data_IF_290332046013
#
_entry.id   IF_290332046013
#
_cell.length_a   1.000
_cell.length_b   1.000
_cell.length_c   1.000
_cell.angle_alpha   90.00
_cell.angle_beta   90.00
_cell.angle_gamma   90.00
#
_symmetry.space_group_name_H-M   'P 1'
#
loop_
_entity.id
_entity.type
_entity.pdbx_description
1 polymer ?
#
# COMPACT_ATOMS: atom_id res chain seq x y z
N UNK A 1 17.14 44.55 85.94
CA UNK A 1 16.12 44.27 84.60
C UNK A 1 17.65 43.42 83.56
N UNK A 2 17.44 42.24 83.42
CA UNK A 2 18.30 41.48 82.60
C UNK A 2 17.79 41.21 80.68
N UNK A 3 18.35 41.96 80.10
CA UNK A 3 18.20 42.07 78.60
C UNK A 3 18.22 40.05 78.01
N UNK A 4 17.60 39.73 77.41
CA UNK A 4 17.18 38.43 76.52
C UNK A 4 18.57 38.17 75.73
N UNK A 5 19.59 37.39 75.84
CA UNK A 5 20.25 37.03 74.42
C UNK A 5 19.81 36.54 73.29
N UNK A 6 19.76 36.50 72.03
CA UNK A 6 19.51 36.47 70.63
C UNK A 6 19.34 34.50 70.64
N UNK A 7 18.01 34.40 70.14
CA UNK A 7 17.79 32.83 69.86
C UNK A 7 18.77 32.67 68.40
N UNK A 8 19.45 31.36 68.47
CA UNK A 8 20.24 30.88 67.21
C UNK A 8 18.98 30.57 66.08
N UNK A 9 19.45 31.39 64.89
CA UNK A 9 18.48 30.95 63.70
C UNK A 9 18.32 30.03 62.82
N UNK A 10 17.65 28.99 62.84
CA UNK A 10 17.38 27.84 62.30
C UNK A 10 17.75 28.02 60.58
N UNK A 11 19.37 27.61 59.64
CA UNK A 11 18.45 28.04 58.29
C UNK A 11 17.89 26.53 57.46
N UNK A 12 17.41 27.22 56.85
CA UNK A 12 16.63 26.47 56.01
C UNK A 12 17.94 24.96 55.34
N UNK A 13 17.89 23.74 54.94
CA UNK A 13 18.27 22.89 54.73
C UNK A 13 18.33 23.04 52.98
N UNK A 14 19.45 23.73 52.46
CA UNK A 14 19.66 23.65 50.98
C UNK A 14 19.38 21.98 50.56
N UNK A 15 18.49 22.17 49.31
CA UNK A 15 18.38 21.13 49.10
C UNK A 15 19.55 20.22 47.73
N UNK A 16 19.66 18.76 47.97
CA UNK A 16 20.77 18.50 47.88
C UNK A 16 21.51 18.69 46.63
N UNK A 17 22.50 18.95 46.56
CA UNK A 17 22.34 19.15 44.65
C UNK A 17 22.35 17.54 44.11
N UNK A 18 21.45 17.75 42.88
CA UNK A 18 21.13 17.02 42.03
C UNK A 18 22.35 16.37 41.59
N UNK A 19 22.65 15.28 41.35
CA UNK A 19 23.62 14.31 40.37
C UNK A 19 23.39 14.55 38.93
N UNK A 20 24.10 14.81 38.28
CA UNK A 20 23.57 14.39 36.62
C UNK A 20 23.30 12.96 36.36
N UNK A 21 23.55 12.23 36.65
CA UNK A 21 22.66 10.98 36.73
C UNK A 21 21.33 10.97 37.64
N UNK A 22 21.01 11.84 38.12
CA UNK A 22 19.73 11.80 38.72
C UNK A 22 18.71 12.45 37.49
N UNK A 23 19.33 13.72 37.08
CA UNK A 23 18.71 14.42 35.83
C UNK A 23 18.41 14.15 34.91
N UNK A 24 19.65 13.18 34.29
CA UNK A 24 19.52 12.20 33.17
C UNK A 24 18.24 11.22 33.27
N UNK A 25 18.20 10.49 34.55
CA UNK A 25 16.72 9.79 34.81
C UNK A 25 15.93 10.38 34.81
N UNK A 26 15.52 11.41 35.60
CA UNK A 26 14.02 11.92 35.06
C UNK A 26 13.73 12.92 34.06
N UNK A 27 14.81 13.13 33.46
CA UNK A 27 14.60 13.50 31.89
C UNK A 27 14.10 12.44 30.72
N UNK A 28 14.64 11.21 31.13
CA UNK A 28 14.55 10.18 30.06
C UNK A 28 12.54 9.37 30.36
N UNK A 29 12.65 9.60 31.58
CA UNK A 29 11.26 8.90 32.04
C UNK A 29 9.73 10.12 31.46
N UNK A 30 10.34 11.15 30.99
CA UNK A 30 8.72 12.05 30.39
C UNK A 30 8.58 11.69 29.27
N UNK A 31 9.51 11.23 28.16
CA UNK A 31 8.80 11.09 26.74
C UNK A 31 8.26 9.29 26.81
N UNK A 32 8.24 8.22 27.25
CA UNK A 32 7.84 7.29 27.89
C UNK A 32 6.16 7.30 27.91
N UNK A 33 5.75 8.44 28.37
CA UNK A 33 4.22 8.50 29.04
C UNK A 33 3.62 8.30 27.47
N UNK A 34 3.96 9.45 26.54
CA UNK A 34 3.35 10.09 25.55
C UNK A 34 3.72 8.95 24.37
N UNK A 35 4.88 7.78 24.60
CA UNK A 35 4.93 7.00 23.36
C UNK A 35 3.93 5.80 23.20
N UNK A 36 3.06 5.75 24.09
CA UNK A 36 2.48 4.59 25.30
C UNK A 36 1.35 4.85 24.28
N UNK A 37 0.46 6.02 24.07
CA UNK A 37 -0.76 6.06 23.83
C UNK A 37 -1.09 6.34 22.07
N UNK A 38 0.41 6.48 21.47
CA UNK A 38 0.59 6.61 19.71
C UNK A 38 0.45 5.37 19.12
N UNK A 39 0.43 4.43 19.63
CA UNK A 39 0.62 2.83 19.50
C UNK A 39 -0.66 2.37 19.90
N UNK A 40 -1.49 2.87 20.63
CA UNK A 40 -3.00 2.05 21.36
C UNK A 40 -4.33 2.14 19.84
N UNK A 41 -4.02 3.30 19.01
CA UNK A 41 -4.49 3.96 18.21
C UNK A 41 -4.39 4.46 16.90
N UNK A 42 -3.84 2.78 16.37
CA UNK A 42 -3.99 2.65 15.33
C UNK A 42 -5.76 1.71 14.70
N UNK A 43 -5.87 2.56 14.42
CA UNK A 43 -7.61 1.80 13.71
C UNK A 43 -7.19 0.34 13.07
N UNK A 44 -7.64 -0.52 12.97
CA UNK A 44 -7.61 -1.86 12.02
C UNK A 44 -7.90 -1.67 10.66
N UNK A 45 -7.40 -0.39 9.95
CA UNK A 45 -7.89 0.10 8.77
C UNK A 45 -7.98 -1.89 8.05
N UNK A 46 -8.76 -1.99 6.99
CA UNK A 46 -8.84 -2.75 6.07
C UNK A 46 -7.58 -2.85 5.26
N UNK A 47 -6.57 -3.77 5.76
CA UNK A 47 -5.10 -3.77 4.45
C UNK A 47 -6.04 -3.78 3.22
N UNK A 48 -5.38 -2.97 2.40
CA UNK A 48 -5.71 -2.68 1.01
C UNK A 48 -5.42 -3.90 0.18
N UNK A 49 -6.93 -4.42 -0.64
CA UNK A 49 -5.92 -5.63 -1.09
C UNK A 49 -5.19 -5.61 -1.87
N UNK A 50 -3.56 -6.59 -1.74
CA UNK A 50 -2.68 -6.39 -2.24
C UNK A 50 -2.71 -5.42 -4.07
N UNK A 51 -2.20 -4.43 -4.52
CA UNK A 51 -2.62 -3.45 -5.42
C UNK A 51 -1.40 -3.73 -5.96
N UNK A 52 -1.51 -4.07 -7.26
CA UNK A 52 -0.17 -5.09 -8.52
C UNK A 52 1.00 -3.70 -8.31
N UNK A 53 2.14 -4.01 -7.82
CA UNK A 53 2.72 -2.80 -8.29
C UNK A 53 2.93 -2.40 -10.06
N UNK A 54 3.65 -0.57 -9.95
CA UNK A 54 3.31 -0.01 -11.03
C UNK A 54 4.46 0.44 -11.50
N UNK A 55 5.03 0.48 -12.56
CA UNK A 55 6.01 1.03 -13.19
C UNK A 55 5.60 2.26 -14.01
N UNK A 56 6.27 3.56 -14.28
CA UNK A 56 5.59 4.44 -15.15
C UNK A 56 6.31 4.03 -16.25
N UNK A 57 5.48 4.50 -17.59
CA UNK A 57 6.02 4.63 -19.04
C UNK A 57 6.93 6.23 -18.90
N UNK A 58 8.45 5.58 -19.47
CA UNK A 58 9.49 6.86 -19.26
C UNK A 58 9.13 8.41 -20.00
N UNK A 59 7.91 8.09 -21.26
CA UNK A 59 7.65 9.37 -21.92
C UNK A 59 6.18 10.27 -21.24
N UNK A 60 5.49 8.94 -20.53
CA UNK A 60 4.35 9.89 -20.33
C UNK A 60 4.30 9.84 -19.23
N UNK A 61 4.64 9.13 -18.12
CA UNK A 61 5.05 8.63 -16.68
C UNK A 61 3.73 8.00 -16.36
N UNK A 62 2.74 7.43 -17.03
CA UNK A 62 1.28 7.01 -16.82
C UNK A 62 2.21 5.50 -16.66
N UNK A 63 1.23 5.24 -14.94
CA UNK A 63 1.80 3.91 -14.13
C UNK A 63 0.93 2.57 -14.79
N UNK A 64 1.68 1.81 -15.31
CA UNK A 64 1.06 0.12 -15.91
C UNK A 64 1.78 -0.48 -14.71
N UNK A 65 1.11 -1.36 -14.52
CA UNK A 65 0.73 -3.28 -13.71
C UNK A 65 2.09 -3.46 -14.31
N UNK A 66 3.05 -3.97 -13.15
CA UNK A 66 3.80 -4.69 -13.93
C UNK A 66 3.64 -6.16 -14.45
N UNK A 67 2.66 -6.70 -14.34
CA UNK A 67 2.35 -8.20 -15.01
C UNK A 67 1.18 -7.45 -16.07
N UNK A 68 1.34 -7.65 -17.44
CA UNK A 68 0.31 -8.04 -18.28
C UNK A 68 -0.32 -9.36 -18.82
N UNK A 69 -1.23 -9.45 -19.83
CA UNK A 69 -1.26 -10.27 -20.30
C UNK A 69 -1.17 -10.60 -22.13
N UNK A 70 -0.27 -11.42 -22.02
CA UNK A 70 0.22 -11.51 -23.77
C UNK A 70 -0.49 -12.78 -24.42
N UNK A 71 -1.63 -12.19 -25.40
CA UNK A 71 -2.65 -13.23 -26.01
C UNK A 71 -2.03 -14.38 -26.74
N UNK A 72 -0.52 -14.24 -27.62
CA UNK A 72 -0.20 -15.02 -28.63
C UNK A 72 -0.33 -16.36 -28.15
N UNK A 73 -1.25 -17.09 -29.46
CA UNK A 73 -1.39 -18.44 -28.73
C UNK A 73 -2.66 -19.00 -27.65
N UNK A 74 -2.29 -18.18 -26.78
CA UNK A 74 -3.62 -18.67 -25.69
C UNK A 74 -5.49 -18.05 -25.97
N UNK A 75 -5.42 -17.12 -26.71
CA UNK A 75 -6.25 -16.63 -27.13
C UNK A 75 -6.90 -16.90 -28.42
N UNK A 76 -6.13 -17.82 -29.38
CA UNK A 76 -6.76 -18.19 -30.56
C UNK A 76 -7.38 -19.27 -30.32
N UNK A 77 -8.39 -19.17 -29.70
CA UNK A 77 -9.24 -20.42 -29.74
C UNK A 77 -10.64 -20.58 -30.39
N UNK A 78 -11.46 -21.37 -30.70
CA UNK A 78 -12.35 -20.86 -31.02
C UNK A 78 -13.94 -20.74 -30.13
N UNK A 79 -14.91 -20.38 -30.66
CA UNK A 79 -15.86 -19.46 -29.78
C UNK A 79 -16.71 -21.06 -29.37
N UNK A 80 -16.87 -20.56 -28.05
CA UNK A 80 -17.46 -22.01 -27.19
C UNK A 80 -16.57 -22.79 -26.93
N UNK A 81 -15.32 -23.25 -27.36
CA UNK A 81 -14.50 -24.27 -26.98
C UNK A 81 -14.46 -24.45 -25.52
N UNK A 82 -13.62 -25.14 -24.90
CA UNK A 82 -13.71 -25.62 -23.55
C UNK A 82 -12.41 -24.69 -23.33
N UNK A 83 -11.49 -24.23 -23.83
CA UNK A 83 -10.08 -23.70 -23.61
C UNK A 83 -10.74 -22.13 -23.79
N UNK A 84 -11.83 -21.83 -24.68
CA UNK A 84 -12.40 -20.30 -25.09
C UNK A 84 -12.91 -19.87 -23.88
N UNK A 85 -13.86 -20.91 -23.16
CA UNK A 85 -14.66 -20.52 -21.87
C UNK A 85 -13.23 -20.27 -20.07
N UNK A 86 -12.45 -20.60 -20.70
CA UNK A 86 -11.28 -20.48 -19.37
C UNK A 86 -10.62 -19.06 -19.51
N UNK A 87 -10.94 -18.66 -21.00
CA UNK A 87 -10.33 -17.10 -20.77
C UNK A 87 -10.91 -15.75 -20.53
N UNK A 88 -12.06 -16.17 -20.16
CA UNK A 88 -12.94 -15.26 -19.54
C UNK A 88 -12.19 -15.20 -17.88
N UNK A 89 -11.93 -15.96 -17.27
CA UNK A 89 -11.44 -16.35 -16.24
C UNK A 89 -10.13 -15.54 -15.93
N UNK A 90 -8.97 -15.70 -17.15
CA UNK A 90 -7.88 -15.22 -17.05
C UNK A 90 -7.81 -13.59 -16.76
N UNK A 91 -8.63 -13.26 -18.05
CA UNK A 91 -8.98 -11.43 -17.20
C UNK A 91 -9.51 -11.44 -15.93
N UNK A 92 -10.03 -12.22 -15.67
CA UNK A 92 -11.61 -11.54 -14.42
C UNK A 92 -10.08 -11.64 -13.29
N UNK A 93 -9.24 -12.85 -12.89
CA UNK A 93 -7.75 -13.08 -12.30
C UNK A 93 -6.99 -11.75 -12.31
N UNK A 94 -6.63 -11.13 -13.76
CA UNK A 94 -6.02 -10.69 -13.77
C UNK A 94 -6.48 -8.72 -13.25
N UNK A 95 -7.49 -8.83 -13.75
CA UNK A 95 -8.37 -7.37 -13.11
C UNK A 95 -8.45 -7.40 -11.65
N UNK A 96 -9.01 -8.78 -11.10
CA UNK A 96 -8.69 -8.89 -9.57
C UNK A 96 -7.86 -9.06 -9.09
N UNK A 97 -6.54 -8.83 -9.53
CA UNK A 97 -4.67 -8.98 -9.04
C UNK A 97 -4.31 -7.26 -9.05
N UNK A 98 -5.38 -6.45 -9.86
CA UNK A 98 -4.71 -5.27 -10.17
C UNK A 98 -4.32 -4.96 -11.42
N UNK A 99 -4.27 -5.91 -11.87
CA UNK A 99 -3.63 -5.55 -13.61
C UNK A 99 -4.47 -5.06 -14.77
N UNK A 100 -3.73 -4.44 -16.02
CA UNK A 100 -4.86 -3.66 -16.87
C UNK A 100 -4.31 -3.88 -18.16
N UNK A 101 -2.94 -4.63 -17.99
CA UNK A 101 -2.37 -4.17 -19.63
C UNK A 101 -2.54 -5.93 -20.68
N UNK A 102 -2.87 -5.34 -21.53
CA UNK A 102 -3.00 -6.75 -22.26
C UNK A 102 -2.91 -6.44 -23.73
N UNK A 103 -1.52 -7.92 -24.13
CA UNK A 103 -0.95 -7.06 -25.36
C UNK A 103 -1.50 -8.22 -26.17
N UNK A 104 -1.47 -7.68 -27.17
CA UNK A 104 -2.12 -8.46 -28.74
C UNK A 104 -1.25 -7.91 -30.09
N UNK A 105 -1.87 -9.11 -31.32
CA UNK A 105 -1.33 -8.48 -32.68
C UNK A 105 -2.38 -8.85 -33.20
N UNK A 106 -2.50 -8.28 -34.29
CA UNK A 106 -3.41 -9.09 -35.46
C UNK A 106 -2.82 -10.30 -36.45
N UNK A 107 -1.46 -10.27 -36.27
CA UNK A 107 -0.87 -12.17 -36.32
C UNK A 107 -1.13 -12.64 -35.56
N UNK A 108 -1.74 -12.61 -34.48
CA UNK A 108 -1.98 -13.73 -33.17
C UNK A 108 -3.15 -14.29 -33.53
N UNK A 109 -4.05 -14.61 -34.91
CA UNK A 109 -4.86 -15.36 -35.03
C UNK A 109 -5.86 -14.29 -34.83
N UNK A 110 -7.21 -15.83 -34.11
CA UNK A 110 -8.28 -14.64 -33.18
C UNK A 110 -7.69 -13.42 -32.16
N UNK A 111 -7.09 -13.88 -31.63
CA UNK A 111 -6.71 -13.08 -30.58
C UNK A 111 -6.88 -11.34 -29.97
N UNK A 112 -6.82 -10.88 -31.31
CA UNK A 112 -7.53 -9.41 -30.97
C UNK A 112 -9.23 -9.40 -31.12
N UNK A 113 -9.42 -10.45 -31.38
CA UNK A 113 -11.32 -10.66 -31.81
C UNK A 113 -11.58 -11.15 -30.26
N UNK A 114 -11.17 -12.33 -30.30
CA UNK A 114 -11.27 -12.80 -28.45
C UNK A 114 -10.65 -12.16 -27.52
N UNK A 115 -10.43 -11.29 -27.77
CA UNK A 115 -9.75 -10.01 -25.96
C UNK A 115 -10.89 -9.16 -26.43
N UNK A 116 -11.39 -8.38 -27.41
CA UNK A 116 -12.38 -7.45 -27.42
C UNK A 116 -13.85 -7.96 -26.59
N UNK A 117 -14.13 -9.53 -27.09
CA UNK A 117 -14.94 -9.97 -26.95
C UNK A 117 -15.48 -10.61 -25.06
N UNK A 118 -14.25 -10.89 -24.88
CA UNK A 118 -13.68 -11.03 -23.19
C UNK A 118 -13.47 -10.43 -22.47
N UNK A 119 -13.72 -8.60 -23.66
CA UNK A 119 -13.33 -7.68 -22.30
C UNK A 119 -14.60 -6.85 -22.22
N UNK A 120 -15.73 -7.29 -22.95
CA UNK A 120 -17.30 -7.02 -22.98
C UNK A 120 -17.87 -7.98 -22.10
N UNK A 121 -17.60 -9.08 -22.17
CA UNK A 121 -18.30 -9.97 -21.54
C UNK A 121 -17.49 -9.95 -19.90
N UNK A 122 -16.39 -9.68 -19.61
CA UNK A 122 -16.04 -9.49 -18.20
C UNK A 122 -15.98 -7.50 -17.79
N UNK A 123 -16.81 -7.43 -18.15
CA UNK A 123 -16.74 -5.62 -17.66
C UNK A 123 -16.92 -5.37 -16.32
N UNK A 124 -18.20 -6.20 -16.08
CA UNK A 124 -18.72 -5.96 -14.53
C UNK A 124 -17.40 -6.17 -13.67
N UNK A 125 -16.39 -7.39 -13.62
CA UNK A 125 -15.35 -7.70 -13.13
C UNK A 125 -13.93 -6.81 -12.88
N UNK A 126 -14.03 -6.40 -14.20
CA UNK A 126 -12.89 -5.19 -14.65
C UNK A 126 -13.68 -3.71 -13.55
N UNK A 127 -14.76 -3.60 -13.60
CA UNK A 127 -14.99 -2.30 -12.57
C UNK A 127 -14.85 -1.27 -13.43
N UNK A 128 -14.85 -0.14 -12.59
CA UNK A 128 -14.18 1.24 -12.93
C UNK A 128 -12.95 1.31 -13.80
N UNK A 129 -11.88 0.27 -13.89
CA UNK A 129 -10.21 0.23 -14.25
C UNK A 129 -10.41 -0.04 -16.00
N UNK A 130 -9.93 1.00 -16.74
CA UNK A 130 -9.48 0.61 -17.93
C UNK A 130 -8.61 0.25 -18.19
N UNK A 131 -8.36 -0.96 -19.12
CA UNK A 131 -7.87 -1.90 -20.02
C UNK A 131 -6.76 -1.03 -20.82
N UNK A 132 -5.44 -1.36 -20.94
CA UNK A 132 -4.48 -0.91 -21.50
C UNK A 132 -4.21 -2.02 -22.77
N UNK A 133 -4.38 -1.12 -23.75
CA UNK A 133 -4.38 -2.03 -24.98
C UNK A 133 -3.58 -1.63 -26.12
N UNK A 134 -2.49 -2.42 -26.32
CA UNK A 134 -1.62 -2.93 -27.25
C UNK A 134 -1.66 -3.34 -28.15
N UNK A 135 -1.44 -3.39 -29.40
CA UNK A 135 -1.13 -4.14 -30.76
C UNK A 135 0.15 -3.75 -30.96
N UNK A 136 0.04 -4.40 -32.48
CA UNK A 136 1.11 -4.66 -33.46
C UNK A 136 1.11 -4.29 -34.85
N UNK A 137 2.05 -3.77 -35.59
CA UNK A 137 1.40 -3.91 -37.17
C UNK A 137 3.11 -4.43 -37.89
#
# INVERSE_FOLDING_TARGET
MKTPGPTPSSRPALAAPMHRAQFLRLAAALPASAALSAFVQRPAGSTPAPTMNTRPIPSTQEALPAIGCGTWIGFDQRPGSEEYQRLAGVLEALFAAGGTVIDSSPMYGRSEESTGELLAATAAARGTRRPFLATKV
#
